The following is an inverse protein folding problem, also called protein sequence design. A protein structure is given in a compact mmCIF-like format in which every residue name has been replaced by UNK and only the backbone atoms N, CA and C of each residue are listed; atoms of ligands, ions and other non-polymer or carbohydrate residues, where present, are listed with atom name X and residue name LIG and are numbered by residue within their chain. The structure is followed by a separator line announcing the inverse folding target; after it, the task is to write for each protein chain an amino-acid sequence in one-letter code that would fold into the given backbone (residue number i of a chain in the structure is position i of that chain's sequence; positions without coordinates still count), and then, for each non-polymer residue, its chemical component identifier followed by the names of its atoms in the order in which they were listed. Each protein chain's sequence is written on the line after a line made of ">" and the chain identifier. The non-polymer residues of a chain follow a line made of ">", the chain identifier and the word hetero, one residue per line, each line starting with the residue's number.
data_IF_171685692292
#
_entry.id   IF_171685692292
#
_cell.length_a   1.000
_cell.length_b   1.000
_cell.length_c   1.000
_cell.angle_alpha   90.00
_cell.angle_beta   90.00
_cell.angle_gamma   90.00
#
_symmetry.space_group_name_H-M   'P 1'
#
loop_
_entity.id
_entity.type
_entity.pdbx_description
1 polymer ?
#
# COMPACT_ATOMS: atom_id res chain seq x y z
N UNK A 1 -0.67 -6.19 23.72
CA UNK A 1 0.71 -6.91 23.88
C UNK A 1 1.55 -6.50 22.35
N UNK A 2 2.87 -6.27 22.59
CA UNK A 2 3.75 -5.97 21.82
C UNK A 2 4.60 -7.20 21.50
N UNK A 3 4.40 -7.80 20.54
CA UNK A 3 5.29 -8.87 20.09
C UNK A 3 6.74 -8.66 19.73
N UNK A 4 7.81 -9.13 20.14
CA UNK A 4 8.60 -9.33 19.17
C UNK A 4 9.08 -10.92 18.62
N UNK A 5 8.90 -10.68 17.71
CA UNK A 5 8.94 -12.37 16.67
C UNK A 5 10.67 -12.23 15.81
N UNK A 6 11.09 -13.47 16.57
CA UNK A 6 11.97 -14.17 16.38
C UNK A 6 12.54 -14.43 14.89
N UNK A 7 13.34 -14.69 14.60
CA UNK A 7 14.29 -14.91 13.08
C UNK A 7 13.60 -16.20 12.99
N UNK A 8 12.88 -17.10 11.32
CA UNK A 8 12.47 -17.53 11.09
C UNK A 8 11.01 -18.35 11.71
N UNK A 9 10.44 -17.48 11.85
CA UNK A 9 8.84 -18.05 11.98
C UNK A 9 8.26 -17.67 10.36
N UNK A 10 7.46 -18.77 10.41
CA UNK A 10 6.83 -19.13 9.14
C UNK A 10 5.47 -17.86 8.68
N UNK A 11 5.47 -16.74 9.75
CA UNK A 11 4.29 -15.36 9.65
C UNK A 11 4.10 -15.16 11.13
N UNK A 12 3.56 -13.83 10.86
CA UNK A 12 2.66 -13.00 12.25
C UNK A 12 1.17 -13.60 11.54
N UNK A 13 0.40 -13.74 13.00
CA UNK A 13 -1.16 -13.86 12.46
C UNK A 13 -1.82 -12.86 14.01
N UNK A 14 -2.26 -11.80 13.18
CA UNK A 14 -3.16 -11.07 14.07
C UNK A 14 -4.89 -11.40 14.25
N UNK A 15 -5.49 -12.42 15.18
CA UNK A 15 -6.56 -13.32 15.09
C UNK A 15 -7.52 -12.39 15.84
N UNK A 16 -6.84 -11.64 17.28
CA UNK A 16 -7.70 -11.33 18.54
C UNK A 16 -8.59 -9.77 18.42
N UNK A 17 -9.19 -9.24 18.44
CA UNK A 17 -10.11 -8.39 18.04
C UNK A 17 -9.06 -7.00 18.79
N UNK A 18 -8.12 -7.23 19.77
CA UNK A 18 -7.58 -6.47 19.90
C UNK A 18 -5.93 -5.95 19.43
N UNK A 19 -5.63 -4.68 19.81
CA UNK A 19 -4.73 -4.55 18.81
C UNK A 19 -2.90 -5.16 18.85
N UNK A 20 -2.21 -5.76 17.74
CA UNK A 20 -1.23 -6.44 18.29
C UNK A 20 -0.05 -5.26 17.21
N UNK A 21 1.28 -4.70 18.54
CA UNK A 21 2.17 -3.82 17.56
C UNK A 21 3.53 -4.51 17.70
N UNK A 22 3.83 -4.49 16.00
CA UNK A 22 5.17 -4.86 15.62
C UNK A 22 6.19 -4.27 16.25
N UNK A 23 7.06 -4.09 16.68
CA UNK A 23 8.11 -2.94 17.10
C UNK A 23 9.32 -3.68 16.77
N UNK A 24 9.93 -4.55 16.24
CA UNK A 24 10.99 -5.34 15.84
C UNK A 24 11.63 -5.40 14.51
N UNK A 25 12.32 -4.05 14.21
CA UNK A 25 12.72 -3.82 12.83
C UNK A 25 13.41 -4.38 12.09
N UNK A 26 13.96 -5.81 12.54
CA UNK A 26 14.54 -6.64 12.20
C UNK A 26 14.19 -8.28 12.44
N UNK A 27 12.30 -8.13 11.85
CA UNK A 27 11.53 -8.79 11.68
C UNK A 27 12.35 -9.98 10.67
N UNK A 28 12.04 -11.68 10.40
CA UNK A 28 12.64 -12.08 9.28
C UNK A 28 11.28 -13.01 9.72
N UNK A 29 10.42 -13.26 8.94
CA UNK A 29 9.60 -13.96 8.88
C UNK A 29 8.63 -14.54 7.63
N UNK A 30 7.71 -14.84 6.71
CA UNK A 30 7.43 -15.18 5.47
C UNK A 30 6.25 -14.31 5.56
N UNK A 31 4.67 -14.30 6.14
CA UNK A 31 3.66 -13.59 5.67
C UNK A 31 2.90 -13.04 7.09
N UNK A 32 2.19 -11.62 6.41
CA UNK A 32 1.41 -11.39 7.46
C UNK A 32 0.14 -11.16 7.45
N UNK A 33 -0.90 -11.80 8.38
CA UNK A 33 -1.92 -12.07 8.17
C UNK A 33 -2.51 -11.26 9.38
N UNK A 34 -3.83 -10.56 8.98
CA UNK A 34 -4.37 -9.70 10.13
C UNK A 34 -6.20 -10.28 9.65
N UNK A 35 -6.40 -11.55 10.78
CA UNK A 35 -7.86 -11.90 10.45
C UNK A 35 -8.91 -11.16 11.08
N UNK A 36 -8.79 -10.30 12.07
CA UNK A 36 -9.72 -9.33 12.60
C UNK A 36 -8.65 -8.44 13.89
N UNK A 37 -9.39 -7.30 14.35
CA UNK A 37 -8.30 -6.55 14.78
C UNK A 37 -7.60 -5.30 14.22
N UNK A 38 -6.46 -5.16 15.17
CA UNK A 38 -4.93 -4.41 14.59
C UNK A 38 -3.61 -4.65 14.37
N UNK A 39 -3.51 -5.09 13.39
CA UNK A 39 -1.52 -4.72 13.55
C UNK A 39 -1.66 -3.51 13.43
N UNK A 40 -0.71 -3.00 14.24
CA UNK A 40 -0.39 -1.75 14.31
C UNK A 40 1.47 -1.43 14.22
N UNK A 41 2.05 -0.82 13.70
CA UNK A 41 2.86 -0.47 13.51
C UNK A 41 4.31 0.51 14.51
N UNK A 42 5.13 -0.30 15.16
CA UNK A 42 5.59 0.36 16.44
C UNK A 42 6.76 1.06 15.84
N UNK A 43 7.40 0.96 14.69
CA UNK A 43 8.63 1.32 13.85
C UNK A 43 8.13 1.57 12.45
N UNK A 44 8.88 1.96 11.54
CA UNK A 44 9.45 1.80 10.19
C UNK A 44 9.92 0.30 10.52
N UNK A 45 9.72 0.02 8.65
CA UNK A 45 10.29 -1.23 8.41
C UNK A 45 9.99 -2.58 9.03
N UNK A 46 8.90 -2.94 10.15
CA UNK A 46 8.71 -3.64 11.19
C UNK A 46 8.15 -5.03 10.31
N UNK A 47 7.22 -4.89 9.07
CA UNK A 47 7.18 -5.97 8.51
C UNK A 47 8.11 -6.07 7.20
N UNK A 48 8.50 -7.67 6.76
CA UNK A 48 9.42 -7.87 5.95
C UNK A 48 8.72 -7.18 4.49
N UNK A 49 10.43 -6.74 3.92
CA UNK A 49 9.62 -6.14 2.57
C UNK A 49 9.04 -7.46 1.50
N UNK A 50 9.18 -8.35 1.65
CA UNK A 50 9.23 -9.53 1.18
C UNK A 50 7.51 -10.14 1.37
N UNK A 51 7.41 -9.68 2.70
CA UNK A 51 6.36 -10.20 3.27
C UNK A 51 4.49 -9.88 2.61
N UNK A 52 4.00 -10.80 2.14
CA UNK A 52 2.98 -11.05 1.75
C UNK A 52 1.67 -10.55 2.59
N UNK A 53 0.54 -9.43 2.74
CA UNK A 53 0.07 -8.70 3.68
C UNK A 53 -1.49 -9.21 3.54
N UNK A 54 -2.04 -9.99 3.90
CA UNK A 54 -3.71 -10.24 4.05
C UNK A 54 -4.07 -9.26 5.25
N UNK A 55 -4.71 -8.24 4.52
CA UNK A 55 -5.88 -7.52 5.98
C UNK A 55 -6.80 -7.80 5.44
N UNK A 56 -7.73 -8.83 6.97
CA UNK A 56 -9.23 -8.72 6.87
C UNK A 56 -9.75 -7.66 7.79
N UNK A 57 -8.57 -7.43 9.14
CA UNK A 57 -8.86 -6.70 9.89
C UNK A 57 -8.50 -5.46 9.62
N UNK A 58 -7.72 -4.75 10.70
CA UNK A 58 -7.05 -3.15 10.42
C UNK A 58 -5.50 -3.08 10.18
N UNK A 59 -4.38 -2.94 9.39
CA UNK A 59 -3.32 -2.23 9.26
C UNK A 59 -3.12 -0.85 9.35
N UNK A 60 -2.71 -0.23 10.77
CA UNK A 60 -2.54 1.05 11.19
C UNK A 60 -0.86 1.39 11.17
N UNK A 61 -0.15 2.24 10.63
CA UNK A 61 0.40 2.43 10.19
C UNK A 61 0.94 3.28 11.13
N UNK A 62 0.47 3.79 12.11
CA UNK A 62 1.16 4.68 12.77
C UNK A 62 1.71 5.94 12.58
N UNK A 63 1.77 6.43 11.74
CA UNK A 63 2.51 7.71 11.32
C UNK A 63 4.08 6.97 10.59
N UNK A 64 4.59 6.04 10.49
CA UNK A 64 5.82 5.09 10.05
C UNK A 64 5.24 4.70 8.37
N UNK A 65 6.22 5.03 7.58
CA UNK A 65 6.48 4.51 6.31
C UNK A 65 7.21 2.54 6.48
N UNK A 66 6.19 2.16 5.54
CA UNK A 66 6.26 0.61 5.77
C UNK A 66 6.07 -0.33 4.10
N UNK A 67 7.50 -0.89 3.99
CA UNK A 67 7.63 -1.66 2.77
C UNK A 67 6.93 -3.17 2.85
N UNK A 68 5.91 -3.61 1.46
CA UNK A 68 5.71 -4.71 1.99
C UNK A 68 5.53 -5.61 0.56
N UNK A 69 5.73 -6.80 0.46
CA UNK A 69 5.61 -7.56 -0.52
C UNK A 69 4.45 -7.35 -1.08
N UNK A 70 3.33 -7.41 -0.89
CA UNK A 70 2.58 -7.42 -1.34
C UNK A 70 1.16 -7.16 -0.43
N UNK A 71 -0.56 -6.37 -0.58
CA UNK A 71 -1.46 -6.12 -0.15
C UNK A 71 -2.42 -6.92 -0.57
N UNK A 72 -3.43 -7.93 0.55
CA UNK A 72 -4.76 -8.49 0.14
C UNK A 72 -5.49 -8.30 0.85
N UNK A 73 -6.69 -9.02 0.64
CA UNK A 73 -7.74 -8.57 1.67
C UNK A 73 -8.83 -7.47 1.71
N UNK A 74 -10.15 -7.67 2.68
CA UNK A 74 -10.86 -6.75 2.50
C UNK A 74 -10.86 -6.06 3.56
N UNK A 75 -10.28 -5.67 4.72
CA UNK A 75 -10.41 -5.10 5.63
C UNK A 75 -9.55 -2.99 5.64
N UNK A 76 -8.98 -2.82 6.28
CA UNK A 76 -8.53 -1.49 6.35
C UNK A 76 -7.50 -1.07 6.39
N UNK A 77 -6.93 0.01 5.79
CA UNK A 77 -5.31 0.26 6.03
C UNK A 77 -5.50 1.49 5.97
N UNK A 78 -5.01 2.13 7.71
CA UNK A 78 -4.51 3.85 7.99
C UNK A 78 -3.60 4.06 8.58
N UNK A 79 -3.76 5.12 9.03
CA UNK A 79 -2.49 5.66 10.47
C UNK A 79 -3.35 6.56 11.11
N UNK A 80 -2.84 5.62 12.34
CA UNK A 80 -3.94 6.59 14.00
C UNK A 80 -2.94 7.81 14.24
N UNK A 81 -1.70 7.91 13.76
CA UNK A 81 -0.83 9.27 14.20
C UNK A 81 -0.72 10.20 12.70
N UNK A 82 -0.51 11.50 13.20
CA UNK A 82 -0.85 12.76 12.40
C UNK A 82 0.72 12.53 12.03
N UNK A 83 0.63 13.20 10.32
CA UNK A 83 2.05 12.96 9.25
C UNK A 83 1.30 12.30 7.78
N UNK A 84 1.94 12.22 6.85
CA UNK A 84 2.29 11.02 5.88
C UNK A 84 2.91 9.73 5.91
N UNK A 85 2.31 9.21 6.47
CA UNK A 85 3.08 7.78 6.53
C UNK A 85 3.35 7.73 4.72
N UNK A 86 3.94 6.90 4.15
CA UNK A 86 3.98 6.20 2.63
C UNK A 86 3.84 4.29 3.32
N UNK A 87 2.85 3.60 2.38
CA UNK A 87 2.49 2.04 2.61
C UNK A 87 3.33 2.27 0.77
N UNK A 88 4.89 1.17 0.47
CA UNK A 88 4.84 0.41 -0.31
C UNK A 88 4.54 -0.50 -0.56
N UNK A 89 3.64 -0.98 -1.56
CA UNK A 89 3.45 -2.27 -1.61
C UNK A 89 3.77 -2.76 -3.26
N UNK A 90 4.08 -4.10 -3.49
CA UNK A 90 4.83 -4.69 -4.63
C UNK A 90 6.33 -5.29 -4.49
N UNK A 91 6.70 -5.30 -3.35
CA UNK A 91 8.14 -6.05 -3.18
C UNK A 91 8.42 -7.73 -3.73
N UNK A 92 7.26 -8.35 -4.11
CA UNK A 92 7.40 -9.28 -4.32
C UNK A 92 6.75 -9.82 -5.40
N UNK A 93 6.61 -8.71 -6.48
CA UNK A 93 6.23 -8.49 -7.88
C UNK A 93 4.80 -9.58 -8.06
N UNK A 94 3.99 -10.17 -6.92
CA UNK A 94 2.94 -10.46 -7.67
C UNK A 94 1.94 -10.06 -7.66
N UNK A 95 0.71 -10.12 -8.49
CA UNK A 95 -0.53 -9.84 -8.77
C UNK A 95 -1.31 -10.29 -7.93
N UNK A 96 -1.97 -9.03 -7.35
CA UNK A 96 -2.96 -9.01 -6.30
C UNK A 96 -4.00 -7.87 -6.43
N UNK A 97 -5.05 -8.39 -5.52
CA UNK A 97 -6.45 -7.52 -5.26
C UNK A 97 -6.32 -7.02 -4.06
N UNK A 98 -6.70 -5.88 -3.59
CA UNK A 98 -7.26 -5.21 -1.92
C UNK A 98 -8.41 -5.10 -2.34
N UNK A 99 -9.38 -5.22 -1.69
CA UNK A 99 -10.85 -5.40 -1.66
C UNK A 99 -11.53 -5.14 -0.22
N UNK A 100 -10.26 -4.01 0.17
CA UNK A 100 -10.67 -2.93 1.48
C UNK A 100 -10.72 -1.80 0.94
N UNK A 101 -10.46 -1.31 2.01
CA UNK A 101 -10.27 0.29 1.81
C UNK A 101 -9.09 0.83 2.64
N UNK A 102 -8.30 1.62 1.73
CA UNK A 102 -7.23 2.46 2.23
C UNK A 102 -8.06 3.83 2.45
N UNK A 103 -7.55 4.46 3.90
CA UNK A 103 -8.39 5.32 4.38
C UNK A 103 -7.18 6.33 5.04
N UNK A 104 -7.23 7.66 5.45
CA UNK A 104 -6.59 8.26 6.12
C UNK A 104 -7.55 8.66 7.50
N UNK A 105 -6.90 8.53 8.97
CA UNK A 105 -7.08 8.07 9.81
C UNK A 105 -6.73 9.75 10.85
N UNK A 106 -5.50 9.41 11.61
CA UNK A 106 -5.46 11.15 12.00
C UNK A 106 -4.02 11.50 11.30
N UNK A 107 -3.41 10.40 10.34
CA UNK A 107 -2.26 10.74 9.46
C UNK A 107 -3.05 10.68 8.18
N UNK A 108 -2.22 11.42 7.02
CA UNK A 108 -2.83 11.34 5.72
C UNK A 108 -1.84 10.10 4.98
N UNK A 109 -2.33 9.11 4.33
CA UNK A 109 -1.82 7.90 4.15
C UNK A 109 -1.25 8.15 2.49
N UNK A 110 -0.27 7.83 2.27
CA UNK A 110 0.38 7.78 0.87
C UNK A 110 0.85 6.44 0.35
N UNK A 111 0.39 6.59 -1.17
CA UNK A 111 0.42 4.94 -1.52
C UNK A 111 1.64 4.82 -2.79
N UNK A 112 2.85 4.02 -2.19
CA UNK A 112 4.11 3.84 -3.37
C UNK A 112 3.62 2.11 -4.02
N UNK A 113 3.38 2.07 -5.68
CA UNK A 113 3.11 0.71 -6.14
C UNK A 113 4.25 0.56 -6.52
N UNK A 114 5.06 -0.43 -6.35
CA UNK A 114 6.89 -1.26 -6.85
C UNK A 114 6.11 -2.13 -7.09
N UNK A 115 7.41 -2.94 -8.09
CA UNK A 115 7.66 -3.99 -8.84
C UNK A 115 6.80 -3.96 -9.75
N UNK A 116 6.96 -5.55 -10.47
CA UNK A 116 6.65 -5.59 -11.76
C UNK A 116 5.26 -6.21 -11.98
N UNK A 117 4.71 -6.59 -10.51
CA UNK A 117 3.17 -7.26 -10.46
C UNK A 117 1.89 -6.09 -10.79
N UNK A 118 0.74 -6.26 -10.60
CA UNK A 118 -0.40 -5.60 -10.84
C UNK A 118 -0.71 -5.56 -9.40
N UNK A 119 -1.15 -3.84 -8.41
CA UNK A 119 -2.03 -4.00 -7.57
C UNK A 119 -3.33 -3.89 -8.15
N UNK A 120 -4.56 -4.32 -7.43
CA UNK A 120 -6.02 -3.93 -8.03
C UNK A 120 -6.75 -3.09 -6.95
N UNK A 121 -6.97 -1.93 -6.50
CA UNK A 121 -8.19 -1.11 -5.72
C UNK A 121 -9.25 -1.37 -6.37
N UNK A 122 -9.59 -2.11 -5.53
CA UNK A 122 -11.33 -2.45 -6.02
C UNK A 122 -12.18 -1.96 -5.08
N UNK A 123 -12.55 -1.40 -4.50
CA UNK A 123 -13.47 -0.34 -3.38
C UNK A 123 -12.52 1.22 -3.48
N UNK A 124 -13.97 2.06 -3.10
CA UNK A 124 -13.68 3.22 -2.66
C UNK A 124 -12.43 3.19 -2.05
N UNK A 125 -11.36 3.88 -2.03
CA UNK A 125 -10.58 4.51 -1.29
C UNK A 125 -9.89 5.94 -0.90
N UNK A 126 -10.39 6.33 0.49
CA UNK A 126 -10.07 7.80 0.81
C UNK A 126 -9.14 8.35 1.81
N UNK A 127 -8.06 8.01 0.81
CA UNK A 127 -6.36 8.51 1.40
C UNK A 127 -6.39 9.11 0.30
N UNK A 128 -5.97 10.62 1.20
CA UNK A 128 -5.77 11.85 0.41
C UNK A 128 -4.08 12.25 -0.29
N UNK A 129 -3.37 11.07 0.39
CA UNK A 129 -1.86 11.25 0.35
C UNK A 129 -1.38 11.08 -1.18
N UNK A 130 -0.49 11.42 -1.58
CA UNK A 130 -0.04 10.81 -2.86
C UNK A 130 0.54 9.35 -3.14
N UNK A 131 -0.31 9.10 -4.58
CA UNK A 131 -0.06 7.81 -4.99
C UNK A 131 1.08 7.85 -5.74
N UNK A 132 2.42 7.31 -5.83
CA UNK A 132 3.30 6.92 -6.85
C UNK A 132 3.57 5.51 -7.46
N UNK A 133 3.12 5.49 -8.78
CA UNK A 133 3.18 3.98 -9.47
C UNK A 133 4.56 3.97 -10.10
N UNK A 134 5.82 3.53 -9.07
CA UNK A 134 7.41 3.22 -9.36
C UNK A 134 7.23 2.88 -10.88
N UNK A 135 6.44 1.29 -10.53
CA UNK A 135 6.80 0.60 -11.35
C UNK A 135 5.58 -0.38 -11.76
N UNK A 136 5.43 -1.16 -12.65
CA UNK A 136 4.37 -2.56 -12.87
C UNK A 136 2.70 -1.62 -13.22
N UNK A 137 1.80 -2.01 -12.39
CA UNK A 137 0.20 -2.07 -13.04
C UNK A 137 -0.08 -1.32 -11.85
N UNK A 138 -1.00 -0.38 -11.53
CA UNK A 138 -1.90 0.03 -10.47
C UNK A 138 -3.18 -0.18 -11.10
N UNK A 139 -3.84 -1.09 -10.90
CA UNK A 139 -5.55 -0.69 -11.64
C UNK A 139 -6.58 -0.25 -10.32
N UNK A 140 -7.10 0.99 -10.56
CA UNK A 140 -7.99 1.35 -9.72
C UNK A 140 -9.48 0.47 -10.14
N UNK A 141 -10.12 -0.47 -9.90
CA UNK A 141 -12.25 -0.76 -10.15
C UNK A 141 -13.07 -0.11 -9.28
N UNK A 142 -12.23 -0.02 -7.83
CA UNK A 142 -13.60 1.11 -7.01
C UNK A 142 -12.84 2.84 -7.50
N UNK A 143 -12.63 3.35 -6.61
CA UNK A 143 -12.04 5.06 -6.82
C UNK A 143 -11.03 5.05 -5.79
N UNK A 144 -10.34 6.50 -5.99
CA UNK A 144 -9.45 7.41 -5.16
C UNK A 144 -9.89 8.27 -4.75
N UNK A 145 -9.95 8.98 -3.53
CA UNK A 145 -10.43 10.10 -3.51
C UNK A 145 -9.68 11.42 -4.53
N UNK A 146 -10.40 12.18 -4.86
CA UNK A 146 -9.99 13.10 -6.21
C UNK A 146 -9.00 13.80 -5.75
N UNK A 147 -8.91 14.24 -4.49
CA UNK A 147 -7.50 15.09 -3.80
C UNK A 147 -6.51 14.41 -3.85
N UNK A 148 -6.03 13.30 -4.17
CA UNK A 148 -5.18 12.67 -4.07
C UNK A 148 -4.39 12.68 -6.10
N UNK A 149 -3.08 13.55 -5.79
CA UNK A 149 -2.36 13.54 -6.46
C UNK A 149 -2.06 11.96 -7.69
N UNK A 150 -2.01 11.79 -8.05
CA UNK A 150 -1.24 10.35 -9.04
C UNK A 150 -0.21 10.29 -10.00
N UNK A 151 1.29 10.46 -9.60
CA UNK A 151 2.54 10.07 -10.20
C UNK A 151 2.83 8.83 -10.92
N UNK A 152 2.68 8.85 -12.48
CA UNK A 152 3.21 7.75 -12.69
C UNK A 152 4.61 7.52 -13.49
N UNK A 153 5.63 6.45 -13.02
CA UNK A 153 7.23 6.70 -13.69
C UNK A 153 6.73 6.01 -14.71
N UNK A 154 7.97 6.07 -15.57
CA UNK A 154 8.54 5.50 -17.08
C UNK A 154 8.75 4.24 -17.10
N UNK A 155 7.18 3.77 -17.98
CA UNK A 155 7.23 2.01 -17.95
C UNK A 155 6.54 1.43 -16.81
N UNK A 156 5.87 2.36 -16.26
CA UNK A 156 4.49 2.25 -15.01
C UNK A 156 3.68 2.22 -15.93
N UNK A 157 2.14 1.41 -14.89
CA UNK A 157 0.86 1.36 -16.08
C UNK A 157 -0.13 2.36 -14.50
N UNK A 158 -1.10 3.26 -14.80
CA UNK A 158 -2.21 3.88 -14.21
C UNK A 158 -3.20 2.90 -15.06
N UNK A 159 -4.17 2.05 -14.46
CA UNK A 159 -4.94 1.78 -15.68
C UNK A 159 -6.39 1.81 -14.32
N UNK A 160 -7.62 2.86 -15.26
CA UNK A 160 -8.27 2.78 -14.22
C UNK A 160 -9.79 2.61 -14.95
N UNK A 161 -11.13 2.28 -14.03
CA UNK A 161 -12.32 2.22 -14.72
C UNK A 161 -12.76 3.12 -15.63
N UNK A 162 -13.74 3.39 -16.01
CA UNK A 162 -14.30 4.36 -16.95
C UNK A 162 -14.73 5.30 -15.92
N UNK A 163 -15.79 4.79 -14.69
CA UNK A 163 -16.30 5.56 -14.06
C UNK A 163 -15.59 6.00 -12.97
N UNK A 164 -13.88 6.27 -12.61
CA UNK A 164 -12.95 6.70 -12.00
C UNK A 164 -12.61 7.96 -12.24
N UNK A 165 -13.33 8.95 -11.79
CA UNK A 165 -12.45 10.73 -11.77
C UNK A 165 -11.58 11.14 -10.97
N UNK A 166 -10.40 10.80 -11.25
CA UNK A 166 -9.02 11.28 -10.27
C UNK A 166 -8.83 13.07 -11.21
N UNK A 167 -8.85 13.66 -9.72
CA UNK A 167 -8.72 15.20 -9.77
C UNK A 167 -7.76 15.76 -10.49
N UNK A 168 -6.81 14.85 -10.38
CA UNK A 168 -5.03 15.35 -10.73
C UNK A 168 -3.88 14.11 -11.18
N UNK A 169 -4.12 14.08 -12.43
CA UNK A 169 -2.76 12.76 -12.87
C UNK A 169 -1.61 13.98 -13.32
N UNK A 170 -0.58 13.66 -12.85
CA UNK A 170 0.47 14.21 -13.35
C UNK A 170 1.70 13.19 -14.05
N UNK A 171 1.11 12.74 -15.40
CA UNK A 171 2.04 12.27 -16.46
C UNK A 171 3.27 12.74 -16.24
N UNK A 172 4.23 12.13 -16.44
CA UNK A 172 5.51 12.83 -16.89
C UNK A 172 5.75 12.97 -18.50
N UNK A 173 6.11 14.06 -18.89
CA UNK A 173 5.99 14.38 -19.97
C UNK A 173 6.87 13.37 -20.81
N UNK A 174 6.29 12.69 -21.99
CA UNK A 174 6.49 11.62 -22.95
C UNK A 174 7.14 13.01 -23.96
N UNK A 175 8.89 12.94 -23.87
CA UNK A 175 9.29 14.15 -24.90
C UNK A 175 9.44 13.61 -26.12
N UNK A 176 8.31 14.76 -27.17
CA UNK A 176 7.71 14.77 -27.85
C UNK A 176 8.65 15.10 -28.74
N UNK A 177 9.74 14.50 -29.44
CA UNK A 177 11.48 14.86 -29.99
C UNK A 177 10.72 14.58 -31.08
N UNK A 178 10.62 15.67 -32.27
CA UNK A 178 10.03 15.98 -33.45
C UNK A 178 10.16 15.61 -34.49
N UNK A 179 8.97 15.20 -35.46
CA UNK A 179 9.07 14.71 -36.57
C UNK A 179 10.08 15.68 -37.61
N UNK A 180 11.32 14.82 -37.75
CA UNK A 180 12.49 15.45 -38.96
C UNK A 180 11.24 14.71 -40.07
N UNK A 181 10.96 15.71 -40.91
CA UNK A 181 10.40 15.39 -42.17
C UNK A 181 11.31 16.28 -42.81
N UNK A 182 12.35 15.49 -43.82
CA UNK A 182 13.24 16.11 -44.77
C UNK A 182 14.22 15.14 -45.47
#
# INVERSE_FOLDING_TARGET
>A
VSAIIGSNVTGVTQNATSTLILSNTSNAYGSTTITSGTLKLGAAGVIPDSSAVSVTGTLDLNGYSETVGSITGNGTITSSVSGTPTLTAGGNNTDTTFSGVIQNGSGTVSLTKSGTGTLTLSNNNTYTGATTISAGTLTVSGTLADTTAVTVSSGATYNVNANDTIGNTMALPIDKLPVALA
#
